data_IF_451902482310
#
_entry.id   IF_451902482310
#
_cell.length_a   1.000
_cell.length_b   1.000
_cell.length_c   1.000
_cell.angle_alpha   90.00
_cell.angle_beta   90.00
_cell.angle_gamma   90.00
#
_symmetry.space_group_name_H-M   'P 1'
#
loop_
_entity.id
_entity.type
_entity.pdbx_description
1 polymer ?
#
# COMPACT_ATOMS: atom_id res chain seq x y z
N UNK A 1 -9.05 -16.85 -27.50
CA UNK A 1 -10.15 -16.35 -27.83
C UNK A 1 -11.05 -17.28 -29.05
N UNK A 2 -10.54 -18.50 -28.84
CA UNK A 2 -10.83 -19.13 -30.19
C UNK A 2 -12.44 -20.56 -30.30
N UNK A 3 -12.42 -21.07 -28.85
CA UNK A 3 -13.67 -22.49 -28.60
C UNK A 3 -14.99 -21.52 -28.30
N UNK A 4 -15.06 -20.43 -27.77
CA UNK A 4 -16.35 -20.22 -27.81
C UNK A 4 -17.67 -20.02 -28.88
N UNK A 5 -17.07 -19.78 -30.01
CA UNK A 5 -18.33 -19.51 -31.59
C UNK A 5 -17.91 -21.06 -32.18
N UNK A 6 -17.08 -22.24 -32.04
CA UNK A 6 -17.28 -23.19 -32.27
C UNK A 6 -18.41 -24.05 -31.84
N UNK A 7 -18.92 -24.01 -30.29
CA UNK A 7 -20.48 -24.82 -30.05
C UNK A 7 -21.21 -23.94 -30.18
N UNK A 8 -21.44 -22.99 -30.19
CA UNK A 8 -22.47 -22.02 -30.48
C UNK A 8 -22.70 -22.53 -31.90
N UNK A 9 -21.46 -22.42 -32.92
CA UNK A 9 -21.99 -22.68 -34.64
C UNK A 9 -22.46 -23.76 -34.92
N UNK A 10 -21.95 -24.66 -33.91
CA UNK A 10 -22.20 -26.38 -33.66
C UNK A 10 -23.83 -26.68 -33.48
N UNK A 11 -24.16 -26.23 -32.49
CA UNK A 11 -25.53 -26.50 -32.31
C UNK A 11 -26.72 -25.75 -33.05
N UNK A 12 -26.14 -24.64 -33.55
CA UNK A 12 -27.03 -23.68 -34.61
C UNK A 12 -26.61 -24.35 -36.00
N UNK A 13 -25.95 -25.34 -36.41
CA UNK A 13 -25.64 -25.97 -37.57
C UNK A 13 -26.52 -27.26 -37.59
N UNK A 14 -26.51 -28.00 -36.28
CA UNK A 14 -26.89 -29.13 -36.14
C UNK A 14 -28.73 -28.73 -36.11
N UNK A 15 -28.93 -27.78 -36.09
CA UNK A 15 -30.66 -27.19 -35.73
C UNK A 15 -30.98 -27.25 -37.50
N UNK A 16 -30.28 -26.45 -38.13
CA UNK A 16 -30.17 -25.71 -39.21
C UNK A 16 -30.64 -27.06 -40.37
N UNK A 17 -29.76 -27.98 -39.82
CA UNK A 17 -29.52 -29.50 -40.97
C UNK A 17 -30.98 -29.55 -40.58
N UNK A 18 -31.24 -29.98 -39.26
CA UNK A 18 -32.56 -31.05 -38.64
C UNK A 18 -33.91 -30.36 -39.84
N UNK A 19 -33.69 -29.12 -39.44
CA UNK A 19 -34.79 -27.78 -39.99
C UNK A 19 -34.99 -28.30 -41.94
N UNK A 20 -33.53 -28.17 -42.13
CA UNK A 20 -33.43 -28.27 -43.69
C UNK A 20 -34.01 -29.87 -43.96
N UNK A 21 -33.52 -30.83 -43.48
CA UNK A 21 -34.36 -32.04 -44.37
C UNK A 21 -35.30 -32.37 -43.50
N UNK A 22 -36.16 -31.65 -43.09
CA UNK A 22 -37.95 -31.41 -42.65
C UNK A 22 -38.28 -30.25 -44.02
N UNK A 23 -37.73 -29.45 -43.82
CA UNK A 23 -38.36 -28.76 -45.21
C UNK A 23 -38.16 -29.11 -46.46
N UNK A 24 -37.11 -30.26 -46.73
CA UNK A 24 -36.84 -30.86 -47.99
C UNK A 24 -37.95 -32.36 -48.25
N UNK A 25 -38.20 -32.86 -46.77
CA UNK A 25 -39.48 -33.63 -46.81
C UNK A 25 -40.94 -33.14 -47.25
N UNK A 26 -41.09 -32.70 -46.31
CA UNK A 26 -42.67 -31.32 -46.32
C UNK A 26 -42.79 -31.00 -48.02
N UNK A 27 -42.07 -30.60 -49.02
CA UNK A 27 -41.98 -29.91 -50.13
C UNK A 27 -42.11 -30.98 -51.19
N UNK A 28 -42.30 -32.30 -50.70
CA UNK A 28 -42.42 -34.00 -51.73
C UNK A 28 -41.48 -34.03 -53.03
N UNK A 29 -40.14 -34.09 -52.40
CA UNK A 29 -38.55 -34.55 -53.18
C UNK A 29 -38.45 -36.13 -53.13
N UNK A 30 -39.61 -36.81 -52.66
CA UNK A 30 -39.65 -38.23 -52.64
C UNK A 30 -41.14 -38.97 -52.72
N UNK A 31 -41.12 -39.93 -53.88
CA UNK A 31 -42.50 -40.07 -54.44
C UNK A 31 -43.04 -41.59 -54.22
N UNK A 32 -42.13 -41.94 -53.52
CA UNK A 32 -42.45 -43.70 -53.13
C UNK A 32 -43.01 -44.08 -52.22
N UNK A 33 -43.90 -44.88 -52.18
CA UNK A 33 -45.03 -44.49 -50.79
C UNK A 33 -44.92 -45.88 -49.99
N UNK A 34 -43.91 -46.62 -50.25
CA UNK A 34 -43.18 -47.32 -49.29
C UNK A 34 -43.51 -47.32 -47.71
N UNK A 35 -42.93 -45.65 -47.56
CA UNK A 35 -42.16 -45.55 -46.11
C UNK A 35 -43.19 -44.34 -45.61
N UNK A 36 -44.56 -44.32 -46.09
CA UNK A 36 -45.64 -43.16 -45.47
C UNK A 36 -46.01 -44.08 -44.20
N UNK A 37 -45.92 -45.72 -44.10
CA UNK A 37 -46.43 -46.30 -42.96
C UNK A 37 -45.79 -46.10 -41.91
N UNK A 38 -44.44 -46.23 -42.26
CA UNK A 38 -43.19 -46.39 -41.45
C UNK A 38 -42.97 -45.42 -40.46
N UNK A 39 -43.69 -43.83 -40.73
CA UNK A 39 -43.55 -42.28 -40.78
C UNK A 39 -44.72 -42.33 -39.43
N UNK A 40 -45.57 -42.55 -39.57
CA UNK A 40 -46.86 -42.28 -39.29
C UNK A 40 -46.75 -42.50 -37.23
N UNK A 41 -45.84 -43.14 -37.23
CA UNK A 41 -45.22 -43.29 -35.58
C UNK A 41 -44.42 -42.03 -35.15
N UNK A 42 -44.38 -41.37 -34.37
CA UNK A 42 -43.71 -40.78 -33.91
C UNK A 42 -43.47 -39.27 -33.76
N UNK A 43 -44.27 -38.30 -34.33
CA UNK A 43 -44.59 -36.50 -34.20
C UNK A 43 -44.16 -36.60 -33.00
N UNK A 44 -44.62 -36.86 -31.78
CA UNK A 44 -44.40 -36.73 -30.55
C UNK A 44 -43.31 -37.08 -29.81
N UNK A 45 -42.23 -38.14 -30.66
CA UNK A 45 -41.64 -38.58 -29.60
C UNK A 45 -40.30 -36.96 -30.63
N UNK A 46 -40.64 -37.07 -31.56
CA UNK A 46 -39.47 -35.94 -32.40
C UNK A 46 -39.46 -34.79 -31.55
N UNK A 47 -40.79 -34.21 -31.01
CA UNK A 47 -40.65 -32.35 -30.34
C UNK A 47 -40.45 -32.74 -29.06
N UNK A 48 -40.49 -34.05 -28.57
CA UNK A 48 -40.27 -34.21 -27.18
C UNK A 48 -38.47 -33.98 -27.10
N UNK A 49 -37.49 -35.06 -28.43
CA UNK A 49 -36.33 -35.00 -28.58
C UNK A 49 -35.64 -33.78 -29.16
N UNK A 50 -36.62 -33.17 -29.90
CA UNK A 50 -35.75 -31.99 -29.87
C UNK A 50 -35.89 -30.84 -28.49
N UNK A 51 -36.70 -30.64 -27.87
CA UNK A 51 -37.10 -29.93 -26.55
C UNK A 51 -35.80 -30.29 -25.81
N UNK A 52 -35.83 -31.96 -25.71
CA UNK A 52 -34.95 -32.59 -24.88
C UNK A 52 -33.49 -31.78 -25.00
N UNK A 53 -33.25 -31.93 -26.38
CA UNK A 53 -31.66 -31.65 -27.10
C UNK A 53 -31.75 -29.66 -26.61
N UNK A 54 -32.47 -29.24 -26.94
CA UNK A 54 -32.26 -27.73 -26.26
C UNK A 54 -32.55 -27.64 -24.88
N UNK A 55 -32.97 -28.35 -24.06
CA UNK A 55 -33.05 -27.89 -22.57
C UNK A 55 -32.13 -28.81 -22.09
N UNK A 56 -31.07 -29.63 -22.88
CA UNK A 56 -29.61 -30.21 -22.49
C UNK A 56 -28.66 -29.00 -22.74
N UNK A 57 -28.87 -28.36 -23.94
CA UNK A 57 -27.95 -27.65 -24.65
C UNK A 57 -27.85 -26.26 -23.84
N UNK A 58 -29.03 -25.91 -23.19
CA UNK A 58 -29.44 -24.74 -21.96
C UNK A 58 -29.09 -24.72 -20.85
N UNK A 59 -29.31 -26.45 -20.48
CA UNK A 59 -28.43 -26.51 -19.74
C UNK A 59 -27.03 -26.57 -19.26
N UNK A 60 -25.97 -27.02 -20.26
CA UNK A 60 -24.67 -27.03 -20.52
C UNK A 60 -24.67 -25.74 -20.23
N UNK A 61 -24.93 -24.69 -20.87
CA UNK A 61 -24.72 -23.52 -21.15
C UNK A 61 -24.90 -22.96 -19.91
N UNK A 62 -25.78 -23.50 -19.24
CA UNK A 62 -26.26 -22.21 -18.02
C UNK A 62 -24.97 -23.11 -16.60
N UNK A 63 -24.52 -24.37 -16.84
CA UNK A 63 -23.76 -25.38 -15.50
C UNK A 63 -21.83 -25.16 -16.19
N UNK A 64 -21.96 -24.50 -17.26
CA UNK A 64 -20.64 -23.99 -17.85
C UNK A 64 -20.45 -22.78 -17.48
N UNK A 65 -21.13 -21.88 -17.83
CA UNK A 65 -21.56 -20.28 -17.60
C UNK A 65 -21.17 -20.24 -16.19
N UNK A 66 -21.90 -21.18 -15.09
CA UNK A 66 -21.51 -20.89 -13.77
C UNK A 66 -20.75 -21.46 -13.12
N UNK A 67 -19.61 -22.47 -13.94
CA UNK A 67 -18.30 -22.45 -13.26
C UNK A 67 -17.29 -21.79 -13.79
N UNK A 68 -17.23 -21.49 -14.85
CA UNK A 68 -16.20 -20.35 -15.00
C UNK A 68 -16.76 -19.16 -14.13
N UNK A 69 -17.84 -18.42 -13.69
CA UNK A 69 -17.72 -17.48 -12.92
C UNK A 69 -17.20 -17.73 -11.31
N UNK A 70 -17.66 -18.67 -10.80
CA UNK A 70 -17.40 -19.31 -9.34
C UNK A 70 -15.78 -19.03 -9.02
N UNK A 71 -14.94 -19.80 -10.72
CA UNK A 71 -13.71 -20.40 -10.24
C UNK A 71 -13.13 -18.56 -10.39
N UNK A 72 -13.37 -17.70 -10.76
CA UNK A 72 -12.74 -15.96 -11.38
C UNK A 72 -12.83 -15.59 -9.74
N UNK A 73 -14.29 -15.74 -9.23
CA UNK A 73 -14.63 -14.83 -8.03
C UNK A 73 -13.97 -15.78 -6.57
N UNK A 74 -13.65 -17.56 -6.76
CA UNK A 74 -12.93 -17.98 -6.00
C UNK A 74 -11.62 -17.24 -6.10
N UNK A 75 -10.81 -17.44 -7.27
CA UNK A 75 -9.47 -16.63 -7.41
C UNK A 75 -9.13 -15.29 -6.83
N UNK A 76 -10.07 -14.26 -7.06
CA UNK A 76 -10.73 -12.71 -6.69
C UNK A 76 -10.05 -12.75 -5.26
N UNK A 77 -11.36 -14.07 -4.76
CA UNK A 77 -10.93 -13.84 -3.09
C UNK A 77 -9.81 -14.08 -2.61
N UNK A 78 -9.11 -15.03 -3.60
CA UNK A 78 -7.73 -15.66 -2.42
C UNK A 78 -6.34 -14.76 -2.99
N UNK A 79 -6.51 -14.30 -4.42
CA UNK A 79 -5.36 -13.10 -4.31
C UNK A 79 -5.64 -12.21 -3.21
N UNK A 80 -7.00 -11.19 -2.93
CA UNK A 80 -7.25 -10.29 -1.87
C UNK A 80 -6.60 -10.87 -0.41
N UNK A 81 -7.23 -12.25 -0.31
CA UNK A 81 -6.55 -13.11 1.06
C UNK A 81 -5.26 -13.47 1.19
N UNK A 82 -4.39 -13.10 0.40
CA UNK A 82 -3.39 -13.06 0.08
C UNK A 82 -2.40 -12.37 0.25
N UNK A 83 -3.13 -11.08 0.04
CA UNK A 83 -2.09 -9.36 0.85
C UNK A 83 -2.37 -9.48 2.68
N UNK A 84 -1.24 -9.68 3.27
CA UNK A 84 -1.12 -9.03 4.43
C UNK A 84 -1.96 -7.72 5.27
N UNK A 85 -2.12 -6.91 4.59
CA UNK A 85 -2.48 -5.85 4.49
C UNK A 85 -4.02 -5.56 4.69
N UNK A 86 -4.89 -4.87 5.40
CA UNK A 86 -6.45 -4.78 4.88
C UNK A 86 -6.53 -4.39 3.85
N UNK A 87 -7.23 -4.58 2.88
CA UNK A 87 -7.75 -3.96 1.67
C UNK A 87 -9.34 -4.42 2.03
N UNK A 88 -10.05 -2.63 0.98
CA UNK A 88 -11.30 -3.24 0.92
C UNK A 88 -11.52 -2.74 -0.31
N UNK A 89 -12.83 -2.47 -1.17
CA UNK A 89 -13.48 -1.70 -2.01
C UNK A 89 -15.11 -1.24 -2.00
N UNK A 90 -15.46 -0.31 -2.04
CA UNK A 90 -16.41 0.29 -2.54
C UNK A 90 -17.22 0.69 -3.74
N UNK A 91 -18.38 0.39 -3.97
CA UNK A 91 -18.98 1.29 -5.21
C UNK A 91 -19.35 2.70 -5.12
N UNK A 92 -19.95 3.21 -6.14
CA UNK A 92 -20.51 4.53 -6.46
C UNK A 92 -21.14 5.11 -5.19
N UNK A 93 -22.08 4.14 -4.62
CA UNK A 93 -22.87 4.59 -3.54
C UNK A 93 -22.13 4.43 -2.33
N UNK A 94 -21.07 4.43 -2.25
CA UNK A 94 -20.07 4.22 -0.79
C UNK A 94 -20.40 2.72 -0.56
N UNK A 95 -20.83 1.67 -0.72
CA UNK A 95 -21.31 0.25 0.15
C UNK A 95 -19.73 -0.64 -0.18
N UNK A 96 -19.81 -0.85 0.93
CA UNK A 96 -18.62 -2.20 0.85
C UNK A 96 -19.26 -3.40 -0.09
N UNK A 97 -18.49 -3.59 -1.00
CA UNK A 97 -19.02 -5.03 -2.01
C UNK A 97 -17.95 -5.80 -1.67
N UNK A 98 -16.46 -5.35 -1.33
CA UNK A 98 -15.82 -6.91 -0.59
C UNK A 98 -14.53 -5.68 -0.22
N UNK A 99 -13.98 -6.63 1.10
CA UNK A 99 -13.02 -6.95 1.49
C UNK A 99 -11.96 -8.12 1.89
N UNK A 100 -11.23 -7.87 2.06
CA UNK A 100 -10.03 -9.60 2.30
C UNK A 100 -10.42 -10.18 3.79
N UNK A 101 -9.48 -11.23 4.22
CA UNK A 101 -9.38 -11.32 5.47
C UNK A 101 -8.54 -10.50 6.52
N UNK A 102 -7.89 -9.26 5.64
CA UNK A 102 -6.90 -8.97 6.82
C UNK A 102 -7.58 -7.54 7.09
N UNK A 103 -8.68 -7.02 6.36
CA UNK A 103 -10.25 -6.08 7.17
C UNK A 103 -10.84 -6.59 7.50
N UNK A 104 -11.42 -7.57 7.76
CA UNK A 104 -12.11 -8.23 8.31
C UNK A 104 -11.14 -8.40 10.17
N UNK A 105 -10.26 -9.21 10.08
CA UNK A 105 -9.24 -8.88 11.39
C UNK A 105 -8.97 -7.59 12.14
N UNK A 106 -9.01 -6.70 11.25
CA UNK A 106 -8.53 -5.30 11.41
C UNK A 106 -9.41 -4.36 11.94
N UNK A 107 -11.03 -4.74 11.30
CA UNK A 107 -12.25 -4.52 12.03
C UNK A 107 -13.12 -5.26 13.13
N UNK A 108 -12.73 -6.54 13.56
CA UNK A 108 -13.14 -7.57 14.13
C UNK A 108 -14.60 -7.92 13.96
N UNK A 109 -14.82 -8.04 12.25
CA UNK A 109 -16.14 -8.13 12.38
C UNK A 109 -16.33 -9.45 11.17
N UNK A 110 -17.17 -9.72 10.98
CA UNK A 110 -16.95 -10.65 9.62
C UNK A 110 -17.53 -10.18 8.63
N UNK A 111 -17.06 -11.15 7.23
CA UNK A 111 -17.35 -10.03 5.79
C UNK A 111 -18.84 -10.38 5.41
N UNK A 112 -19.70 -10.56 6.00
CA UNK A 112 -21.07 -10.62 6.27
C UNK A 112 -21.98 -9.35 7.03
N UNK A 113 -21.05 -9.35 7.76
CA UNK A 113 -21.26 -7.94 8.61
C UNK A 113 -20.93 -6.95 7.72
N UNK A 114 -20.21 -6.78 6.91
CA UNK A 114 -19.42 -5.76 6.26
C UNK A 114 -20.01 -5.06 4.92
N UNK A 115 -20.18 -6.46 4.11
CA UNK A 115 -20.47 -6.17 2.79
C UNK A 115 -21.76 -5.92 2.71
N UNK A 116 -22.18 -4.82 1.98
CA UNK A 116 -23.55 -4.52 1.16
C UNK A 116 -24.20 -3.20 2.25
N UNK A 117 -22.93 -2.70 3.27
CA UNK A 117 -22.89 -1.91 4.39
C UNK A 117 -22.99 -0.38 4.14
N UNK A 118 -22.73 0.82 4.31
CA UNK A 118 -21.94 2.30 4.35
C UNK A 118 -20.56 1.68 5.76
N UNK A 119 -20.01 3.35 5.54
CA UNK A 119 -19.46 3.08 6.79
C UNK A 119 -19.85 3.16 7.90
N UNK A 120 -21.12 4.34 7.95
CA UNK A 120 -21.77 4.51 8.64
C UNK A 120 -22.57 3.67 9.56
N UNK A 121 -22.53 2.27 8.92
CA UNK A 121 -23.19 0.77 9.90
C UNK A 121 -22.45 0.30 10.43
N UNK A 122 -20.89 0.51 10.23
CA UNK A 122 -19.70 -0.32 10.83
C UNK A 122 -18.77 0.69 11.61
N UNK A 123 -18.65 2.02 11.31
CA UNK A 123 -17.89 2.75 12.39
C UNK A 123 -18.69 3.98 13.17
N UNK A 124 -18.26 4.43 14.42
CA UNK A 124 -18.75 5.23 14.69
C UNK A 124 -19.42 6.75 14.32
N UNK A 125 -20.32 7.15 14.41
CA UNK A 125 -20.59 8.85 13.55
C UNK A 125 -19.35 9.88 13.46
N UNK A 126 -18.83 9.89 14.54
CA UNK A 126 -17.56 11.30 13.93
C UNK A 126 -16.66 10.64 13.15
N UNK A 127 -16.10 9.08 13.19
CA UNK A 127 -15.51 8.91 12.30
C UNK A 127 -15.81 8.48 11.09
N UNK A 128 -17.34 7.73 10.90
CA UNK A 128 -17.68 7.73 9.58
C UNK A 128 -17.93 9.14 8.88
N UNK A 129 -18.05 10.42 9.66
CA UNK A 129 -18.52 11.09 9.20
C UNK A 129 -16.98 11.55 8.31
N UNK A 130 -15.83 11.67 8.94
CA UNK A 130 -14.42 12.05 8.57
C UNK A 130 -14.14 10.85 7.48
N UNK A 131 -14.45 9.76 7.50
CA UNK A 131 -14.07 8.68 6.32
C UNK A 131 -14.60 9.16 5.56
N UNK A 132 -16.03 9.18 5.33
CA UNK A 132 -17.38 9.59 4.41
C UNK A 132 -16.54 11.20 3.48
N UNK A 133 -16.27 11.56 4.21
CA UNK A 133 -15.89 13.29 3.16
C UNK A 133 -14.68 13.00 2.51
N UNK A 134 -13.06 11.99 3.39
CA UNK A 134 -12.27 11.54 2.17
C UNK A 134 -12.68 10.20 1.12
N UNK A 135 -13.84 9.86 1.14
CA UNK A 135 -14.17 9.15 0.04
C UNK A 135 -14.92 10.09 -0.98
N UNK A 136 -15.65 10.73 -0.29
CA UNK A 136 -16.38 11.46 -1.79
C UNK A 136 -15.12 12.77 -2.24
N UNK A 137 -14.22 13.23 -1.63
CA UNK A 137 -12.91 13.85 -1.91
C UNK A 137 -12.39 13.11 -2.98
N UNK A 138 -11.76 11.97 -2.62
CA UNK A 138 -11.22 11.04 -3.67
C UNK A 138 -12.27 10.86 -4.88
N UNK A 139 -13.38 10.36 -4.83
CA UNK A 139 -14.83 10.24 -5.77
C UNK A 139 -14.53 11.68 -6.88
N UNK A 140 -15.00 12.66 -6.25
CA UNK A 140 -14.93 14.30 -6.79
C UNK A 140 -13.43 14.20 -7.54
N UNK A 141 -12.54 14.16 -7.28
CA UNK A 141 -10.99 14.15 -7.35
C UNK A 141 -10.47 12.60 -8.27
N UNK A 142 -11.13 12.12 -8.83
CA UNK A 142 -10.65 10.72 -8.99
C UNK A 142 -9.42 10.28 -9.31
N UNK A 143 -8.43 9.56 -9.20
CA UNK A 143 -6.71 9.27 -8.80
C UNK A 143 -6.48 8.29 -7.22
N UNK A 144 -5.51 9.02 -6.72
CA UNK A 144 -4.90 8.08 -6.04
C UNK A 144 -4.74 9.42 -4.28
N UNK A 145 -5.55 8.53 -3.28
CA UNK A 145 -5.10 9.45 -2.53
C UNK A 145 -4.13 8.88 -0.94
N UNK A 146 -3.35 9.66 -0.56
CA UNK A 146 -2.35 8.54 0.92
C UNK A 146 -2.44 9.77 1.87
N UNK A 147 -2.85 9.37 2.52
CA UNK A 147 -2.92 9.96 3.95
C UNK A 147 -2.45 9.14 5.20
N UNK A 148 -2.19 9.86 6.20
CA UNK A 148 -1.70 9.22 7.92
C UNK A 148 -2.80 9.29 8.39
N UNK A 149 -3.78 8.76 9.50
CA UNK A 149 -4.42 8.47 10.54
C UNK A 149 -4.08 7.45 11.82
N UNK A 150 -4.55 7.96 12.92
CA UNK A 150 -4.85 7.25 14.22
C UNK A 150 -6.06 6.80 14.04
N UNK A 151 -5.90 5.25 14.18
CA UNK A 151 -7.13 4.47 14.58
C UNK A 151 -7.12 3.67 15.82
N UNK A 152 -7.97 3.90 16.41
CA UNK A 152 -8.53 3.49 17.73
C UNK A 152 -8.55 1.71 17.37
N UNK A 153 -7.83 0.60 17.59
CA UNK A 153 -8.12 -0.46 17.42
C UNK A 153 -10.12 -0.70 18.41
N UNK A 154 -9.89 -1.78 17.39
CA UNK A 154 -11.89 -2.10 18.22
C UNK A 154 -11.36 -3.05 19.63
N UNK A 155 -10.90 -3.48 19.86
CA UNK A 155 -10.37 -4.51 20.88
C UNK A 155 -9.17 -4.10 22.16
N UNK A 156 -8.45 -3.14 21.62
CA UNK A 156 -8.04 -2.46 22.52
C UNK A 156 -7.69 -1.08 22.84
N UNK A 157 -6.95 -0.40 23.89
CA UNK A 157 -6.67 0.97 24.42
C UNK A 157 -5.71 1.75 23.42
N UNK A 158 -4.85 0.23 22.24
CA UNK A 158 -4.13 0.71 21.38
C UNK A 158 -4.16 1.13 20.29
N UNK A 159 -3.42 3.00 20.58
CA UNK A 159 -3.64 3.93 18.78
C UNK A 159 -2.58 3.06 17.96
N UNK A 160 -3.14 3.06 16.69
CA UNK A 160 -2.49 2.62 15.51
C UNK A 160 -2.33 3.70 14.72
N UNK A 161 -1.13 3.97 14.29
CA UNK A 161 -0.79 4.98 13.20
C UNK A 161 -1.18 4.17 11.93
N UNK A 162 -1.94 4.76 11.38
CA UNK A 162 -1.69 4.21 9.78
C UNK A 162 -1.93 4.74 8.55
N UNK A 163 -1.63 4.50 7.54
CA UNK A 163 -1.42 5.14 6.31
C UNK A 163 -3.25 4.23 5.48
N UNK A 164 -4.32 5.37 4.86
CA UNK A 164 -4.64 5.06 3.72
C UNK A 164 -4.06 5.31 2.66
N UNK A 165 -4.50 4.11 1.59
CA UNK A 165 -3.90 4.54 0.29
C UNK A 165 -5.36 4.04 -0.43
N UNK A 166 -5.90 5.32 -1.02
CA UNK A 166 -6.96 4.69 -1.76
C UNK A 166 -6.60 5.24 -3.24
N UNK A 167 -7.56 4.45 -4.15
CA UNK A 167 -7.71 4.63 -5.36
C UNK A 167 -9.14 4.15 -5.88
N UNK A 168 -9.59 5.28 -6.94
CA UNK A 168 -10.93 5.21 -7.76
C UNK A 168 -10.38 4.44 -8.96
N UNK A 169 -11.52 3.16 -9.22
CA UNK A 169 -11.79 2.13 -10.53
C UNK A 169 -12.36 2.77 -11.13
N UNK A 170 -12.47 2.17 -12.64
CA UNK A 170 -13.44 2.31 -13.43
C UNK A 170 -14.61 1.37 -14.25
N UNK A 171 -15.65 1.82 -14.92
CA UNK A 171 -16.36 0.64 -15.20
C UNK A 171 -16.07 0.36 -16.77
N UNK A 172 -16.81 -0.33 -17.46
CA UNK A 172 -16.25 -0.55 -18.79
C UNK A 172 -16.44 0.97 -19.94
N UNK A 173 -17.33 2.00 -19.25
CA UNK A 173 -17.74 2.78 -19.65
C UNK A 173 -16.79 4.22 -19.58
N UNK A 174 -15.70 3.90 -18.63
CA UNK A 174 -14.87 4.90 -18.24
C UNK A 174 -15.32 5.52 -17.03
N UNK A 175 -16.52 5.36 -16.52
CA UNK A 175 -16.99 6.40 -15.35
C UNK A 175 -16.56 5.49 -13.96
N UNK A 176 -15.95 6.02 -12.84
CA UNK A 176 -15.94 5.86 -11.57
C UNK A 176 -16.98 4.92 -10.95
N UNK A 177 -16.47 4.23 -11.08
CA UNK A 177 -17.74 2.63 -10.65
C UNK A 177 -17.74 2.71 -9.17
N UNK A 178 -15.93 3.33 -8.14
CA UNK A 178 -16.22 3.23 -6.92
C UNK A 178 -14.30 3.51 -6.70
N UNK A 179 -14.35 2.82 -5.55
CA UNK A 179 -13.04 3.25 -4.53
C UNK A 179 -12.16 1.77 -4.36
N UNK A 180 -10.89 1.19 -4.31
CA UNK A 180 -10.37 0.47 -3.54
C UNK A 180 -9.40 1.23 -2.52
N UNK A 181 -9.21 0.17 -1.18
CA UNK A 181 -8.62 1.29 0.25
C UNK A 181 -6.91 0.28 0.68
N UNK A 182 -6.57 0.38 0.72
CA UNK A 182 -5.40 -0.35 0.99
C UNK A 182 -4.97 0.69 2.87
N UNK A 183 -5.36 -0.56 4.13
CA UNK A 183 -4.27 0.32 5.72
C UNK A 183 -3.31 -0.52 5.40
N UNK A 184 -2.21 0.58 5.74
CA UNK A 184 -0.99 0.05 6.27
C UNK A 184 -0.61 0.18 7.86
N UNK A 185 -0.57 -0.60 8.45
CA UNK A 185 0.24 0.10 9.93
C UNK A 185 1.33 0.63 9.98
N UNK A 186 1.63 1.44 10.01
CA UNK A 186 3.41 2.32 9.96
C UNK A 186 3.56 2.47 11.70
N UNK A 187 2.88 1.58 13.09
CA UNK A 187 3.07 2.04 14.22
C UNK A 187 4.04 1.55 14.27
N UNK A 188 4.74 0.55 14.03
CA UNK A 188 5.67 0.19 14.69
C UNK A 188 7.21 0.98 13.89
N UNK A 189 6.91 1.33 12.77
CA UNK A 189 7.84 2.27 12.01
C UNK A 189 7.86 3.80 12.08
N UNK A 190 6.78 4.24 12.92
CA UNK A 190 6.78 6.12 13.79
C UNK A 190 7.21 5.20 15.48
N UNK A 191 7.39 4.32 15.47
CA UNK A 191 8.26 3.94 16.97
C UNK A 191 9.10 3.91 16.89
N UNK A 192 10.07 2.92 15.94
CA UNK A 192 11.37 3.30 15.74
C UNK A 192 11.80 4.38 15.13
N UNK A 193 11.13 5.07 14.23
CA UNK A 193 11.84 6.76 13.77
C UNK A 193 11.88 7.23 14.92
N UNK A 194 10.62 7.06 16.04
CA UNK A 194 10.87 8.04 17.11
C UNK A 194 12.28 7.71 18.16
N UNK A 195 11.92 6.44 18.14
CA UNK A 195 13.87 5.84 18.86
C UNK A 195 15.16 6.10 18.51
N UNK A 196 15.03 6.23 17.30
CA UNK A 196 16.40 6.88 16.63
C UNK A 196 16.44 7.77 16.76
N UNK A 197 15.32 9.06 16.50
CA UNK A 197 16.00 10.50 16.88
C UNK A 197 15.92 10.79 18.55
N UNK A 198 15.53 9.69 19.33
CA UNK A 198 15.70 10.30 20.76
C UNK A 198 17.29 10.12 20.82
N UNK A 199 17.83 8.68 20.56
CA UNK A 199 18.89 8.19 20.21
C UNK A 199 20.16 9.18 20.11
N UNK A 200 19.82 10.09 18.53
CA UNK A 200 20.39 11.45 18.19
C UNK A 200 20.45 11.68 18.75
N UNK A 201 19.64 12.53 19.54
CA UNK A 201 19.60 13.95 20.25
C UNK A 201 20.52 13.35 21.69
N UNK A 202 20.85 11.82 21.86
CA UNK A 202 21.22 11.97 23.28
C UNK A 202 22.65 11.99 22.68
N UNK A 203 22.87 11.60 21.77
CA UNK A 203 24.69 10.97 21.13
C UNK A 203 25.11 12.54 21.15
N UNK A 204 24.25 13.60 20.28
CA UNK A 204 24.55 14.85 20.21
C UNK A 204 25.10 15.28 21.42
N UNK A 205 23.76 15.35 22.02
CA UNK A 205 24.29 15.79 23.86
C UNK A 205 25.52 15.21 24.46
N UNK A 206 25.51 13.99 24.47
CA UNK A 206 26.75 13.38 24.89
C UNK A 206 27.83 13.95 24.36
N UNK A 207 27.92 14.36 22.98
CA UNK A 207 29.44 14.85 21.99
C UNK A 207 29.72 16.15 22.63
N UNK A 208 28.63 17.01 22.91
CA UNK A 208 28.87 18.19 23.33
C UNK A 208 29.30 18.62 24.75
N UNK A 209 29.13 17.22 25.76
CA UNK A 209 29.23 17.02 26.80
C UNK A 209 30.91 17.00 27.08
N UNK A 210 31.47 15.94 26.09
CA UNK A 210 32.59 15.17 25.66
C UNK A 210 33.51 16.75 25.50
N UNK A 211 33.12 17.54 24.19
CA UNK A 211 33.31 18.74 23.91
C UNK A 211 34.08 19.57 25.14
N UNK A 212 33.06 19.91 26.05
CA UNK A 212 33.39 20.89 26.67
C UNK A 212 34.37 20.75 27.75
N UNK A 213 34.21 19.33 28.25
CA UNK A 213 35.66 18.79 28.98
C UNK A 213 37.07 18.98 28.36
N UNK A 214 36.82 18.35 26.38
CA UNK A 214 38.00 18.90 26.26
C UNK A 214 38.46 19.85 26.14
N UNK A 215 37.94 21.03 26.34
CA UNK A 215 38.49 22.23 26.29
C UNK A 215 39.12 22.80 27.16
N UNK A 216 39.70 21.91 28.54
CA UNK A 216 40.22 22.56 29.62
C UNK A 216 41.98 21.48 29.27
N UNK A 217 42.38 22.78 28.86
CA UNK A 217 44.17 22.62 28.76
C UNK A 217 44.88 22.88 30.55
N UNK A 218 45.02 21.66 31.02
CA UNK A 218 45.80 21.76 31.92
C UNK A 218 47.00 22.38 32.43
N UNK A 219 47.15 23.05 33.14
CA UNK A 219 48.11 24.45 33.18
C UNK A 219 48.96 24.34 34.81
N UNK A 220 50.09 24.80 34.50
CA UNK A 220 51.02 25.07 36.06
C UNK A 220 50.28 26.50 36.39
N UNK A 221 49.66 26.27 37.89
CA UNK A 221 49.40 27.80 38.29
C UNK A 221 50.35 28.42 38.17
N UNK A 222 51.70 28.15 38.15
CA UNK A 222 52.68 28.78 38.76
C UNK A 222 53.62 29.55 36.98
N UNK A 223 54.19 27.84 36.45
CA UNK A 223 54.81 28.83 35.65
C UNK A 223 53.51 28.36 34.42
N UNK A 224 52.87 28.42 34.29
CA UNK A 224 52.26 28.22 33.12
C UNK A 224 52.35 27.25 31.61
N UNK A 225 53.68 26.14 32.18
CA UNK A 225 53.78 24.86 31.44
C UNK A 225 52.01 24.40 31.54
N UNK A 226 52.02 23.24 29.95
CA UNK A 226 51.02 22.38 29.55
C UNK A 226 51.05 20.93 30.39
N UNK A 227 50.36 20.76 30.74
CA UNK A 227 50.44 19.17 31.17
C UNK A 227 50.03 18.26 30.15
N UNK A 228 50.80 17.14 29.45
CA UNK A 228 50.09 16.32 28.02
C UNK A 228 49.35 15.30 28.97
N UNK A 229 49.05 14.35 27.80
CA UNK A 229 47.85 13.48 28.00
C UNK A 229 48.61 11.52 28.75
N UNK A 230 50.26 12.35 28.25
CA UNK A 230 51.08 11.15 29.19
C UNK A 230 51.44 11.51 30.54
N UNK A 231 50.68 12.93 30.97
CA UNK A 231 51.32 13.46 32.66
C UNK A 231 52.78 14.39 32.50
N UNK A 232 53.43 14.23 31.50
CA UNK A 232 54.78 15.10 31.32
C UNK A 232 53.99 16.53 30.88
N UNK A 233 54.94 17.67 31.64
CA UNK A 233 55.09 19.03 31.56
C UNK A 233 56.08 19.40 30.49
N UNK A 234 55.08 20.62 29.47
CA UNK A 234 55.66 21.13 28.76
C UNK A 234 55.41 22.45 28.68
N UNK A 235 56.51 23.09 27.77
CA UNK A 235 55.95 24.57 27.23
C UNK A 235 55.09 24.26 26.36
N UNK A 236 54.43 26.05 26.25
CA UNK A 236 52.82 26.01 25.56
C UNK A 236 53.29 25.62 24.04
N UNK A 237 54.31 26.71 23.98
CA UNK A 237 54.99 26.62 22.45
C UNK A 237 55.11 25.13 21.67
N UNK A 238 55.36 24.15 22.38
CA UNK A 238 56.16 23.33 21.32
C UNK A 238 54.84 21.92 21.98
N UNK A 239 53.46 21.67 22.93
CA UNK A 239 52.35 21.50 22.61
C UNK A 239 51.67 22.16 21.77
N UNK A 240 51.69 22.85 21.49
CA UNK A 240 50.53 23.67 20.52
C UNK A 240 51.63 22.98 18.87
N UNK A 241 52.47 23.34 18.73
CA UNK A 241 52.98 22.74 17.81
C UNK A 241 52.95 21.12 17.31
N UNK A 242 52.94 20.30 18.32
CA UNK A 242 52.60 18.82 18.22
C UNK A 242 51.01 18.76 18.08
N UNK A 243 50.08 19.54 18.58
CA UNK A 243 48.75 19.40 18.90
C UNK A 243 47.60 20.10 17.46
N UNK A 244 48.25 20.86 17.31
CA UNK A 244 47.72 22.17 16.53
C UNK A 244 48.42 22.94 15.18
N UNK A 245 47.61 23.39 14.55
CA UNK A 245 48.01 24.29 13.11
C UNK A 245 48.75 25.29 13.64
N UNK A 246 48.71 25.56 15.37
CA UNK A 246 48.68 27.26 15.61
C UNK A 246 50.68 27.30 15.55
N UNK A 247 50.81 28.53 14.50
CA UNK A 247 52.17 29.46 14.92
C UNK A 247 52.33 30.17 15.86
N UNK A 248 53.46 30.66 16.53
CA UNK A 248 53.36 31.53 17.54
C UNK A 248 54.72 33.02 17.14
N UNK A 249 54.05 34.07 17.10
CA UNK A 249 55.35 35.34 17.11
C UNK A 249 55.24 35.76 18.19
N UNK A 250 56.89 35.72 18.37
CA UNK A 250 57.19 36.33 19.66
C UNK A 250 57.72 37.58 19.78
N UNK A 251 56.72 38.48 20.83
CA UNK A 251 56.61 40.06 20.42
C UNK A 251 56.77 39.64 22.22
N UNK A 252 57.36 41.39 22.72
CA UNK A 252 57.65 42.11 24.03
C UNK A 252 56.59 42.87 24.27
N UNK A 253 55.56 42.62 25.36
CA UNK A 253 54.43 43.45 25.64
C UNK A 253 54.97 44.71 26.05
N UNK A 254 54.46 46.04 25.87
CA UNK A 254 55.02 47.43 26.36
C UNK A 254 55.33 47.39 28.13
N UNK A 255 54.57 47.11 28.95
CA UNK A 255 54.89 46.19 30.27
C UNK A 255 56.05 45.62 30.64
N UNK A 256 56.31 44.73 29.76
CA UNK A 256 57.65 43.87 30.03
C UNK A 256 58.65 44.93 29.18
N UNK A 257 58.30 45.33 27.97
CA UNK A 257 59.45 45.50 27.31
C UNK A 257 60.05 47.38 28.55
N UNK A 258 58.98 47.66 29.21
CA UNK A 258 59.30 48.73 30.42
C UNK A 258 60.20 48.15 31.27
N UNK A 259 59.75 46.93 31.91
CA UNK A 259 60.83 46.78 33.10
C UNK A 259 62.09 46.05 32.41
N UNK A 260 62.41 45.46 31.61
CA UNK A 260 63.40 44.70 30.94
C UNK A 260 64.87 45.87 30.65
N UNK A 261 63.65 47.23 30.04
CA UNK A 261 64.60 48.31 29.15
C UNK A 261 64.01 49.60 29.66
N UNK A 262 63.95 49.70 31.00
CA UNK A 262 63.63 50.85 31.30
C UNK A 262 64.21 52.37 30.80
N UNK A 263 64.93 51.88 30.50
CA UNK A 263 66.19 53.15 29.88
C UNK A 263 65.62 53.80 27.97
N UNK A 264 65.40 52.87 27.60
CA UNK A 264 65.09 52.90 25.89
C UNK A 264 63.62 53.39 25.57
N UNK A 265 63.52 55.14 25.21
CA UNK A 265 62.46 55.82 24.80
C UNK A 265 61.26 54.48 24.37
N UNK A 266 59.92 54.80 24.54
CA UNK A 266 58.64 53.93 24.51
C UNK A 266 58.64 53.99 23.05
N UNK A 267 59.16 55.14 22.32
CA UNK A 267 59.20 55.24 20.88
C UNK A 267 60.01 54.23 19.47
N UNK A 268 60.59 53.38 20.69
CA UNK A 268 61.88 52.50 19.55
C UNK A 268 61.20 51.29 19.16
N UNK A 269 59.96 50.91 19.78
CA UNK A 269 59.50 49.35 19.23
C UNK A 269 58.00 49.32 18.79
N UNK A 270 57.72 49.87 18.17
CA UNK A 270 56.13 50.31 17.22
C UNK A 270 56.73 49.57 15.97
#
# INVERSE_FOLDING_TARGET
>A
MGGRSGIVLAVLTIGIIAWLIDAAFVHGQMRDASWADAFQANFHSRLLFTAALVALGAFCVRSVSGRDSKERDLFERQLLDSIPAPVFYKDADYIYTGCNRAFEEFLGMGREEIIGKSVYDIAPKALADVYHEKDAELMNNPGVQVYEFEVKSRNSEDHRQVVFHKATFHDSDGKVAGLIGVILDITERKRAEKRNEKLIRELRQALEEVRELRGLIPICASCKSIRDDQGYWQRLEAYFQEHSDVQFSHSICPECAQKLYPDLDAGAFI
#
